data_IF_514930336830
#
_entry.id   IF_514930336830
#
_cell.length_a   1.000
_cell.length_b   1.000
_cell.length_c   1.000
_cell.angle_alpha   90.00
_cell.angle_beta   90.00
_cell.angle_gamma   90.00
#
_symmetry.space_group_name_H-M   'P 1'
#
loop_
_entity.id
_entity.type
_entity.pdbx_description
1 polymer ?
#
# COMPACT_ATOMS: atom_id res chain seq x y z
N UNK A 1 -15.89 31.72 34.58
CA UNK A 1 -16.69 30.98 33.46
C UNK A 1 -15.34 31.51 31.92
N UNK A 2 -15.48 30.60 31.90
CA UNK A 2 -14.47 29.91 30.39
C UNK A 2 -15.26 31.00 29.20
N UNK A 3 -14.86 32.07 28.42
CA UNK A 3 -15.72 32.50 26.95
C UNK A 3 -16.14 30.61 26.16
N UNK A 4 -17.24 30.91 25.62
CA UNK A 4 -17.86 30.12 24.91
C UNK A 4 -16.34 29.35 23.66
N UNK A 5 -16.18 28.07 23.56
CA UNK A 5 -15.12 27.82 22.59
C UNK A 5 -16.19 27.91 21.28
N UNK A 6 -15.44 28.53 20.47
CA UNK A 6 -15.83 28.75 19.07
C UNK A 6 -15.80 27.27 18.36
N UNK A 7 -16.88 26.76 17.39
CA UNK A 7 -17.53 25.36 16.76
C UNK A 7 -16.35 25.04 16.32
N UNK A 8 -15.39 26.00 15.63
CA UNK A 8 -14.00 25.65 15.29
C UNK A 8 -12.86 25.22 16.06
N UNK A 9 -13.11 25.69 16.96
CA UNK A 9 -12.26 25.45 17.65
C UNK A 9 -12.39 23.91 18.63
N UNK A 10 -13.26 23.86 18.83
CA UNK A 10 -14.00 22.55 19.22
C UNK A 10 -13.75 21.34 18.19
N UNK A 11 -14.26 21.97 17.16
CA UNK A 11 -13.57 20.78 16.07
C UNK A 11 -12.43 20.46 15.86
N UNK A 12 -11.77 21.13 16.06
CA UNK A 12 -10.20 21.30 15.93
C UNK A 12 -9.30 20.37 16.95
N UNK A 13 -10.30 20.00 18.21
CA UNK A 13 -9.85 19.40 19.38
C UNK A 13 -10.20 18.11 19.02
N UNK A 14 -10.68 17.60 18.26
CA UNK A 14 -11.46 16.17 17.70
C UNK A 14 -10.29 15.27 17.20
N UNK A 15 -10.29 13.81 17.64
CA UNK A 15 -9.65 13.26 16.97
C UNK A 15 -10.56 12.67 15.88
N UNK A 16 -9.95 12.45 14.73
CA UNK A 16 -10.58 12.27 13.47
C UNK A 16 -9.76 12.39 12.08
N UNK A 17 -10.53 11.66 11.24
CA UNK A 17 -9.33 12.10 9.56
C UNK A 17 -9.01 13.84 9.37
N UNK A 18 -9.83 14.27 10.19
CA UNK A 18 -9.84 15.82 9.23
C UNK A 18 -8.59 16.68 10.20
N UNK A 19 -8.23 15.55 11.23
CA UNK A 19 -7.30 16.67 12.64
C UNK A 19 -5.93 15.53 12.57
N UNK A 20 -6.27 14.90 11.43
CA UNK A 20 -4.85 13.83 11.41
C UNK A 20 -3.81 14.16 10.87
N UNK A 21 -3.19 15.30 10.35
CA UNK A 21 -2.81 15.79 9.57
C UNK A 21 -2.19 14.84 8.74
N UNK A 22 -3.20 14.21 7.94
CA UNK A 22 -2.83 13.14 7.06
C UNK A 22 -2.33 13.99 5.51
N UNK A 23 -2.30 15.08 5.08
CA UNK A 23 -2.02 15.90 4.06
C UNK A 23 -1.39 15.19 2.76
N UNK A 24 -2.40 13.93 2.08
CA UNK A 24 -2.07 13.33 0.78
C UNK A 24 -2.32 13.55 -0.19
N UNK A 25 -1.09 13.38 -0.93
CA UNK A 25 -1.48 14.18 -3.12
C UNK A 25 -2.66 13.64 -3.23
N UNK A 26 -3.56 14.05 -3.98
CA UNK A 26 -4.88 13.77 -4.84
C UNK A 26 -4.39 11.99 -6.23
N UNK A 27 -3.02 11.87 -5.69
CA UNK A 27 -2.53 11.23 -6.68
C UNK A 27 -2.46 9.87 -5.31
N UNK A 28 -2.04 9.75 -4.73
CA UNK A 28 -1.86 9.17 -3.13
C UNK A 28 -3.41 9.17 -2.69
N UNK A 29 -4.60 9.75 -2.64
CA UNK A 29 -5.75 9.93 -2.36
C UNK A 29 -6.57 8.55 -3.14
N UNK A 30 -6.22 8.28 -4.59
CA UNK A 30 -7.03 7.42 -5.14
C UNK A 30 -5.98 6.01 -5.12
N UNK A 31 -4.86 6.26 -5.05
CA UNK A 31 -4.05 4.99 -4.62
C UNK A 31 -5.27 4.31 -3.06
N UNK A 32 -5.21 4.99 -2.61
CA UNK A 32 -5.45 4.10 -1.25
C UNK A 32 -7.23 3.82 -1.03
N UNK A 33 -7.79 5.15 -2.09
CA UNK A 33 -9.09 4.98 -2.41
C UNK A 33 -8.92 3.31 -3.08
N UNK A 34 -8.50 3.09 -4.21
CA UNK A 34 -8.68 1.88 -5.02
C UNK A 34 -7.86 0.17 -3.83
N UNK A 35 -7.00 0.67 -2.83
CA UNK A 35 -6.25 -0.40 -2.02
C UNK A 35 -7.30 -0.45 -0.89
N UNK A 36 -8.48 0.70 -0.40
CA UNK A 36 -9.49 0.33 0.57
C UNK A 36 -10.84 -0.05 0.15
N UNK A 37 -10.88 -0.11 -1.34
CA UNK A 37 -12.41 -0.61 -2.18
C UNK A 37 -11.64 -2.29 -2.23
N UNK A 38 -10.21 -2.60 -3.09
CA UNK A 38 -9.91 -3.81 -2.97
C UNK A 38 -10.16 -4.81 -1.78
N UNK A 39 -9.99 -4.43 -0.61
CA UNK A 39 -9.74 -4.68 0.90
C UNK A 39 -11.27 -5.84 0.89
N UNK A 40 -12.39 -5.60 -0.38
CA UNK A 40 -13.82 -6.32 -0.01
C UNK A 40 -14.47 -5.65 1.21
N UNK A 41 -16.17 -5.47 0.77
CA UNK A 41 -17.08 -5.18 2.15
C UNK A 41 -17.57 -6.32 2.37
N UNK A 42 -16.45 -7.74 2.92
CA UNK A 42 -17.60 -9.08 3.45
C UNK A 42 -17.59 -9.24 4.83
N UNK A 43 -18.67 -9.84 5.45
CA UNK A 43 -18.72 -9.84 6.61
C UNK A 43 -17.78 -10.78 7.51
N UNK A 44 -16.82 -9.67 8.89
CA UNK A 44 -15.89 -10.90 9.16
C UNK A 44 -14.65 -10.23 9.51
N UNK A 45 -14.52 -8.59 7.96
CA UNK A 45 -13.25 -7.85 8.58
C UNK A 45 -13.40 -6.57 9.66
N UNK A 46 -12.39 -6.79 10.76
CA UNK A 46 -12.54 -6.28 11.80
C UNK A 46 -12.45 -5.10 11.41
N UNK A 47 -11.77 -4.21 10.74
CA UNK A 47 -11.63 -2.69 10.34
C UNK A 47 -12.38 -2.59 9.36
N UNK A 48 -13.59 -3.06 9.04
CA UNK A 48 -14.70 -2.85 7.77
C UNK A 48 -14.92 -0.68 8.60
N UNK A 49 -15.80 -0.97 9.24
CA UNK A 49 -16.08 0.22 10.08
C UNK A 49 -15.06 1.73 9.37
N UNK A 50 -13.96 0.82 9.62
CA UNK A 50 -13.09 1.92 9.90
C UNK A 50 -12.57 2.15 8.33
N UNK A 51 -12.68 1.23 7.71
CA UNK A 51 -12.57 1.13 6.14
C UNK A 51 -13.33 1.96 5.51
N UNK A 52 -14.27 2.24 5.71
CA UNK A 52 -15.68 3.39 5.55
C UNK A 52 -15.39 4.60 5.96
N UNK A 53 -14.78 4.92 7.17
CA UNK A 53 -14.62 6.17 7.59
C UNK A 53 -13.29 6.64 6.90
N UNK A 54 -12.32 5.99 6.73
CA UNK A 54 -10.81 6.69 5.81
C UNK A 54 -11.80 6.80 4.24
N UNK A 55 -12.47 5.84 3.55
CA UNK A 55 -13.26 6.05 2.34
C UNK A 55 -13.76 7.37 2.24
N UNK A 56 -14.71 7.29 3.19
CA UNK A 56 -15.55 9.18 3.40
C UNK A 56 -15.01 10.43 3.55
N UNK A 57 -13.61 10.18 4.31
CA UNK A 57 -12.31 11.31 4.29
C UNK A 57 -12.32 11.42 3.16
N UNK A 58 -11.94 10.07 2.33
CA UNK A 58 -11.06 10.56 0.79
C UNK A 58 -12.17 11.15 0.05
N UNK A 59 -13.55 10.54 -0.17
CA UNK A 59 -14.25 11.44 -1.19
C UNK A 59 -14.45 12.53 -1.12
N UNK A 60 -14.30 13.19 0.15
CA UNK A 60 -14.44 14.38 0.36
C UNK A 60 -13.44 14.87 0.30
N UNK A 61 -12.53 14.60 0.56
CA UNK A 61 -11.13 15.06 0.04
C UNK A 61 -11.02 15.02 -1.90
N UNK A 62 -11.80 14.24 -2.25
CA UNK A 62 -11.72 14.20 -3.99
C UNK A 62 -12.47 15.13 -4.64
N UNK A 63 -13.80 15.70 -4.10
CA UNK A 63 -14.72 16.61 -3.56
C UNK A 63 -16.12 15.94 -3.69
N UNK A 64 -16.18 14.97 -3.44
CA UNK A 64 -17.79 14.45 -3.05
C UNK A 64 -18.24 14.38 -1.61
N UNK A 65 -18.66 15.24 -1.12
CA UNK A 65 -19.46 15.30 0.42
C UNK A 65 -20.51 14.27 0.31
N UNK A 66 -21.39 13.92 -0.57
CA UNK A 66 -22.41 12.86 -0.62
C UNK A 66 -21.98 11.59 -0.42
N UNK A 67 -20.75 11.23 -1.43
CA UNK A 67 -20.58 9.87 -0.87
C UNK A 67 -19.34 9.98 0.33
N UNK A 68 -19.30 10.72 0.91
CA UNK A 68 -18.54 11.03 2.32
C UNK A 68 -19.71 10.47 2.98
N UNK A 69 -21.38 11.25 2.82
CA UNK A 69 -21.73 10.99 3.68
C UNK A 69 -22.32 9.58 4.33
N UNK A 70 -22.81 9.37 2.86
CA UNK A 70 -23.12 7.96 2.67
C UNK A 70 -22.41 7.00 3.42
N UNK A 71 -20.75 6.96 3.10
CA UNK A 71 -19.50 5.89 4.06
C UNK A 71 -19.49 5.91 5.35
N UNK A 72 -19.59 7.31 5.57
CA UNK A 72 -19.53 7.49 7.37
C UNK A 72 -21.06 6.98 7.72
N UNK A 73 -22.32 7.21 7.18
CA UNK A 73 -22.99 6.94 7.56
C UNK A 73 -23.00 5.30 7.72
N UNK A 74 -22.60 4.16 6.65
CA UNK A 74 -22.09 2.92 6.30
C UNK A 74 -21.04 2.40 7.16
N UNK A 75 -20.16 3.15 7.29
CA UNK A 75 -19.05 2.89 9.24
C UNK A 75 -19.83 2.77 10.27
N UNK A 76 -20.96 3.78 10.49
CA UNK A 76 -21.61 3.62 11.93
C UNK A 76 -22.42 2.16 11.75
N UNK A 77 -23.21 2.07 10.88
CA UNK A 77 -24.00 1.13 10.76
C UNK A 77 -22.75 -0.58 11.15
N UNK A 78 -22.18 -0.35 10.52
CA UNK A 78 -20.97 -1.24 10.30
C UNK A 78 -20.43 -1.72 12.01
N UNK A 79 -20.20 -0.30 12.01
CA UNK A 79 -19.65 -0.55 13.96
C UNK A 79 -20.76 -0.67 14.62
N UNK A 80 -21.85 -0.45 14.59
CA UNK A 80 -23.06 -0.95 15.69
C UNK A 80 -23.56 -2.57 15.57
N UNK A 81 -23.33 -2.82 14.25
CA UNK A 81 -23.71 -4.69 13.68
C UNK A 81 -22.72 -4.88 14.52
N UNK A 82 -21.23 -5.09 14.17
CA UNK A 82 -20.06 -5.49 14.66
C UNK A 82 -19.67 -5.49 16.26
N UNK A 83 -20.13 -4.76 16.80
CA UNK A 83 -19.94 -4.75 18.45
C UNK A 83 -21.94 -4.99 19.12
N UNK A 84 -22.77 -5.48 18.39
CA UNK A 84 -23.66 -5.41 18.92
C UNK A 84 -24.49 -4.76 19.88
N UNK A 85 -24.10 -2.91 19.82
CA UNK A 85 -24.59 -2.31 20.80
C UNK A 85 -24.65 -0.80 19.96
N UNK A 86 -25.33 0.27 19.95
CA UNK A 86 -26.01 1.45 19.69
C UNK A 86 -24.48 2.44 19.25
N UNK A 87 -24.35 2.47 20.75
CA UNK A 87 -23.05 3.61 20.46
C UNK A 87 -22.20 2.86 21.53
N UNK A 88 -20.91 3.52 21.75
CA UNK A 88 -19.67 3.27 21.88
C UNK A 88 -18.05 4.02 21.62
N UNK A 89 -16.98 3.68 22.28
CA UNK A 89 -16.15 4.93 21.62
C UNK A 89 -15.34 4.36 20.64
N UNK A 90 -15.92 3.45 20.05
CA UNK A 90 -15.40 3.09 18.34
C UNK A 90 -16.12 4.08 17.12
N UNK A 91 -17.17 4.64 17.95
CA UNK A 91 -17.77 5.45 17.04
C UNK A 91 -17.01 6.72 17.64
N UNK A 92 -15.88 7.05 17.92
CA UNK A 92 -15.40 8.54 18.35
C UNK A 92 -14.77 8.98 17.19
N UNK A 93 -14.21 8.49 16.09
CA UNK A 93 -13.99 8.88 15.17
C UNK A 93 -15.15 9.15 14.08
N UNK A 94 -15.71 8.43 13.68
CA UNK A 94 -16.81 8.62 13.05
C UNK A 94 -17.84 9.75 13.44
N UNK A 95 -18.36 9.88 14.22
CA UNK A 95 -19.04 11.05 15.09
C UNK A 95 -17.97 12.39 14.65
N UNK A 96 -16.34 12.08 14.89
CA UNK A 96 -15.73 13.44 14.42
C UNK A 96 -15.61 13.51 13.39
N UNK A 97 -15.61 12.95 12.45
CA UNK A 97 -15.68 12.69 11.02
C UNK A 97 -17.59 13.32 10.49
N UNK A 98 -18.08 13.27 11.21
CA UNK A 98 -19.64 13.47 10.98
C UNK A 98 -20.01 15.17 11.01
N UNK A 99 -19.17 15.33 12.62
CA UNK A 99 -19.16 17.04 12.28
C UNK A 99 -18.27 17.62 11.92
N UNK A 100 -17.21 16.90 11.13
CA UNK A 100 -16.76 18.27 10.85
C UNK A 100 -16.70 18.20 9.12
N UNK A 101 -17.68 16.76 8.41
CA UNK A 101 -18.63 17.03 7.10
C UNK A 101 -19.76 18.05 7.68
N UNK A 102 -20.27 18.13 8.43
CA UNK A 102 -21.61 18.63 8.25
C UNK A 102 -21.04 20.47 8.55
N UNK A 103 -20.35 20.79 9.12
CA UNK A 103 -19.92 21.79 9.38
C UNK A 103 -19.45 22.72 8.11
N UNK A 104 -18.76 21.71 7.37
CA UNK A 104 -17.96 22.29 5.94
C UNK A 104 -19.56 22.20 5.16
N UNK A 105 -20.57 21.85 4.97
CA UNK A 105 -21.91 21.84 4.44
C UNK A 105 -22.68 22.56 4.62
N UNK A 106 -21.98 23.68 6.14
CA UNK A 106 -22.74 24.94 6.38
C UNK A 106 -24.02 24.11 7.60
N UNK A 107 -23.64 23.28 7.66
CA UNK A 107 -25.08 22.39 8.68
C UNK A 107 -24.59 22.15 10.61
N UNK A 108 -24.04 23.26 10.65
CA UNK A 108 -23.63 23.69 11.91
C UNK A 108 -24.53 23.28 13.19
N UNK A 109 -25.84 23.48 13.26
CA UNK A 109 -26.55 22.56 14.13
C UNK A 109 -26.58 20.82 14.24
N UNK A 110 -26.12 19.79 12.84
CA UNK A 110 -25.98 19.00 12.70
C UNK A 110 -24.33 18.36 13.53
N UNK A 111 -23.64 19.14 13.06
CA UNK A 111 -22.38 19.54 13.74
C UNK A 111 -22.37 19.50 15.39
N UNK A 112 -23.01 20.23 15.86
CA UNK A 112 -22.78 20.53 17.22
C UNK A 112 -23.76 18.97 17.61
N UNK A 113 -24.42 18.15 17.51
CA UNK A 113 -25.53 17.30 17.92
C UNK A 113 -23.81 16.07 17.37
N UNK A 114 -23.28 16.04 16.77
CA UNK A 114 -22.07 15.21 16.71
C UNK A 114 -21.23 15.69 17.70
N UNK A 115 -20.67 16.85 17.64
CA UNK A 115 -19.82 17.41 19.06
C UNK A 115 -20.27 16.38 20.47
N UNK A 116 -21.97 17.05 20.54
CA UNK A 116 -22.24 16.41 21.92
C UNK A 116 -22.31 15.28 22.05
N UNK A 117 -22.62 13.77 21.36
CA UNK A 117 -22.37 12.45 21.02
C UNK A 117 -20.74 12.36 21.49
N UNK A 118 -19.57 13.25 20.72
CA UNK A 118 -18.37 12.58 21.40
C UNK A 118 -18.01 13.24 22.99
N UNK A 119 -18.89 14.48 23.06
CA UNK A 119 -18.53 15.02 24.30
C UNK A 119 -19.17 13.84 25.69
N UNK A 120 -20.40 13.50 25.00
CA UNK A 120 -21.17 12.26 25.62
C UNK A 120 -20.04 11.05 25.71
N UNK A 121 -19.66 10.62 25.18
CA UNK A 121 -18.64 9.22 24.97
C UNK A 121 -17.29 9.75 26.22
N UNK A 122 -16.61 11.29 25.94
CA UNK A 122 -15.63 11.41 26.78
C UNK A 122 -15.43 11.63 28.50
N UNK A 123 -16.87 12.50 28.49
CA UNK A 123 -17.56 12.34 29.49
C UNK A 123 -17.48 10.75 30.45
N UNK A 124 -17.35 9.74 30.03
CA UNK A 124 -17.51 8.55 30.76
C UNK A 124 -16.25 8.28 30.87
N UNK A 125 -15.09 8.45 30.31
CA UNK A 125 -14.04 8.28 30.18
C UNK A 125 -12.88 9.03 31.30
N UNK A 126 -12.57 8.13 32.17
CA UNK A 126 -10.91 9.07 32.93
C UNK A 126 -10.12 8.81 32.39
N UNK A 127 -9.30 9.77 32.26
CA UNK A 127 -8.18 10.00 31.42
C UNK A 127 -7.53 10.33 29.90
N UNK A 128 -6.49 9.55 29.48
CA UNK A 128 -6.29 9.29 27.85
C UNK A 128 -7.25 9.16 27.19
N UNK A 129 -7.30 9.40 25.45
CA UNK A 129 -7.85 9.17 24.48
C UNK A 129 -8.02 7.49 24.65
N UNK A 130 -9.25 7.15 23.47
CA UNK A 130 -9.86 5.70 24.06
C UNK A 130 -9.01 4.61 22.85
N UNK A 131 -8.44 3.77 23.62
CA UNK A 131 -7.41 2.60 22.68
C UNK A 131 -8.13 2.35 21.64
N UNK A 132 -9.51 2.26 21.04
CA UNK A 132 -10.23 1.99 19.75
C UNK A 132 -9.49 3.26 18.69
N UNK A 133 -9.83 4.52 18.79
CA UNK A 133 -9.19 5.72 18.54
C UNK A 133 -7.89 5.48 18.20
N UNK A 134 -6.97 4.96 19.26
CA UNK A 134 -5.75 4.91 19.02
C UNK A 134 -5.50 4.17 18.05
N UNK A 135 -5.80 2.80 17.53
CA UNK A 135 -5.77 2.27 17.11
C UNK A 135 -6.27 2.66 15.76
N UNK A 136 -7.46 2.75 15.38
CA UNK A 136 -8.21 3.30 14.61
C UNK A 136 -7.06 4.38 13.63
N UNK A 137 -5.95 5.44 14.54
CA UNK A 137 -5.37 6.33 14.03
C UNK A 137 -4.18 5.48 13.51
N UNK A 138 -3.82 4.76 13.81
CA UNK A 138 -2.23 3.86 13.86
C UNK A 138 -2.84 3.23 12.84
N UNK A 139 -3.99 2.27 12.34
CA UNK A 139 -4.59 1.46 10.92
C UNK A 139 -4.40 2.67 10.24
N UNK A 140 -4.86 3.77 10.04
CA UNK A 140 -5.10 4.91 8.95
C UNK A 140 -3.59 5.25 8.85
N UNK A 141 -2.60 5.72 9.73
CA UNK A 141 -1.34 6.52 9.35
C UNK A 141 -0.29 5.27 8.82
N UNK A 142 -0.61 3.73 8.95
CA UNK A 142 -0.10 3.00 8.29
C UNK A 142 -0.11 3.21 6.51
N UNK A 143 -0.96 3.62 6.34
CA UNK A 143 -1.22 3.74 4.75
C UNK A 143 -0.89 5.00 4.10
N UNK A 144 -0.10 5.76 4.68
CA UNK A 144 0.60 6.88 4.69
C UNK A 144 2.19 7.14 3.98
N UNK A 145 2.75 8.09 4.59
CA UNK A 145 4.28 8.23 4.37
C UNK A 145 5.11 7.56 5.31
N UNK A 146 6.64 7.22 5.74
CA UNK A 146 7.21 6.69 6.59
C UNK A 146 6.97 7.28 7.86
N UNK A 147 7.04 8.68 7.83
CA UNK A 147 6.96 9.12 8.84
C UNK A 147 5.61 9.02 9.87
N UNK A 148 4.62 9.20 9.22
CA UNK A 148 3.10 8.34 9.89
C UNK A 148 3.16 7.03 9.87
N UNK A 149 3.80 5.97 9.18
CA UNK A 149 4.16 4.72 9.33
C UNK A 149 4.93 4.62 11.21
N UNK A 150 5.73 5.03 10.80
CA UNK A 150 6.57 5.23 12.32
C UNK A 150 5.82 5.58 13.59
N UNK A 151 4.87 6.97 13.21
CA UNK A 151 3.90 7.24 14.38
C UNK A 151 2.73 6.11 14.50
N UNK A 152 2.53 5.04 13.37
CA UNK A 152 1.33 4.59 13.58
C UNK A 152 1.79 3.23 14.40
N UNK A 153 3.07 2.58 14.51
CA UNK A 153 3.70 1.64 15.13
C UNK A 153 3.50 1.83 16.90
N UNK A 154 4.02 3.08 17.19
CA UNK A 154 3.84 3.59 18.77
C UNK A 154 2.15 3.69 19.15
N UNK A 155 1.54 4.42 17.87
CA UNK A 155 0.00 4.27 18.39
C UNK A 155 -0.49 2.97 18.77
N UNK A 156 0.02 1.97 17.94
CA UNK A 156 -1.04 0.63 17.87
C UNK A 156 0.40 -0.27 19.54
N UNK A 157 0.96 0.31 19.69
CA UNK A 157 1.95 -0.35 20.68
C UNK A 157 0.87 0.45 22.15
N UNK A 158 0.64 1.70 22.10
CA UNK A 158 0.61 2.35 23.20
C UNK A 158 -1.21 1.72 23.07
N UNK A 159 -1.98 1.44 22.17
CA UNK A 159 -2.99 1.07 22.28
C UNK A 159 -3.19 -0.60 22.77
N UNK A 160 -2.48 -1.49 22.68
CA UNK A 160 -2.41 -2.83 23.05
C UNK A 160 -2.04 -2.66 24.46
N UNK A 161 -1.12 -1.72 24.86
CA UNK A 161 -0.52 -1.78 26.64
C UNK A 161 -1.85 -0.87 27.22
N UNK A 162 -2.88 0.20 26.44
CA UNK A 162 -4.18 -0.13 27.04
C UNK A 162 -5.02 -1.82 27.18
N UNK A 163 -5.33 -2.12 25.96
CA UNK A 163 -6.43 -3.35 25.98
C UNK A 163 -5.39 -4.24 25.39
N UNK A 164 -4.97 -5.15 26.57
CA UNK A 164 -3.78 -6.14 25.57
C UNK A 164 -4.74 -7.21 25.01
N UNK A 165 -5.94 -7.53 25.34
CA UNK A 165 -6.67 -8.51 24.77
C UNK A 165 -7.41 -8.74 23.26
N UNK A 166 -6.67 -7.39 22.70
CA UNK A 166 -7.35 -7.28 21.16
C UNK A 166 -6.21 -7.95 20.48
N UNK A 167 -6.37 -8.85 19.95
CA UNK A 167 -5.22 -9.67 19.00
C UNK A 167 -5.03 -8.80 17.95
N UNK A 168 -6.33 -8.39 16.94
CA UNK A 168 -6.27 -7.83 16.05
C UNK A 168 -5.21 -6.48 15.69
N UNK A 169 -5.03 -5.77 16.93
CA UNK A 169 -4.24 -4.45 16.88
C UNK A 169 -2.55 -5.13 17.05
N UNK A 170 -2.47 -6.16 17.55
CA UNK A 170 -0.86 -6.80 17.44
C UNK A 170 -0.70 -7.25 16.12
N UNK A 171 -1.74 -8.14 15.56
CA UNK A 171 -1.73 -8.90 13.82
C UNK A 171 -2.00 -7.27 13.52
N UNK A 172 -2.27 -6.34 13.11
CA UNK A 172 -2.26 -5.25 12.50
C UNK A 172 -1.05 -4.51 12.62
N UNK A 173 -0.66 -4.39 13.78
CA UNK A 173 0.96 -3.62 13.63
C UNK A 173 2.00 -4.75 13.15
N UNK A 174 2.49 -5.65 13.01
CA UNK A 174 3.41 -6.97 12.79
C UNK A 174 2.81 -6.38 11.08
N UNK A 175 1.82 -6.66 10.72
CA UNK A 175 1.74 -6.66 8.76
C UNK A 175 1.95 -5.26 9.03
N UNK A 176 1.89 -4.01 9.24
CA UNK A 176 2.15 -2.77 8.96
C UNK A 176 3.80 -2.95 9.23
N UNK A 177 4.37 -3.00 10.57
CA UNK A 177 5.98 -3.05 10.65
C UNK A 177 6.93 -3.70 9.64
N UNK A 178 6.58 -5.23 9.36
CA UNK A 178 7.25 -5.72 8.54
C UNK A 178 6.93 -5.56 7.00
N UNK A 179 5.77 -4.20 6.55
CA UNK A 179 5.78 -3.70 5.78
C UNK A 179 6.88 -2.55 4.82
N UNK A 180 7.33 -2.13 6.17
CA UNK A 180 8.01 -1.29 5.94
C UNK A 180 9.77 -1.93 5.72
N UNK A 181 9.81 -3.31 5.70
CA UNK A 181 11.13 -3.95 5.65
C UNK A 181 10.93 -4.69 4.05
N UNK A 182 10.20 -4.15 3.54
CA UNK A 182 9.40 -4.83 2.17
C UNK A 182 10.51 -4.37 0.65
N UNK A 183 11.19 -3.20 1.17
CA UNK A 183 11.97 -2.67 0.03
C UNK A 183 13.39 -2.51 0.33
N UNK A 184 14.06 -3.05 2.25
CA UNK A 184 15.25 -2.73 2.54
C UNK A 184 15.94 -4.47 2.52
N UNK A 185 17.48 -4.40 2.84
CA UNK A 185 18.07 -4.92 2.74
C UNK A 185 18.92 -4.99 4.32
N UNK A 186 17.54 -5.14 5.22
CA UNK A 186 18.12 -4.99 6.74
C UNK A 186 17.15 -5.55 7.33
N UNK A 187 17.68 -7.04 8.04
CA UNK A 187 16.80 -7.78 9.13
C UNK A 187 16.09 -6.90 9.92
N UNK A 188 15.23 -7.58 10.16
CA UNK A 188 14.22 -6.61 11.70
C UNK A 188 15.08 -7.79 13.07
N UNK A 189 14.98 -6.37 14.04
CA UNK A 189 15.68 -7.00 15.27
C UNK A 189 14.51 -7.81 15.86
N UNK A 190 16.07 -8.60 16.78
CA UNK A 190 15.30 -10.20 17.25
C UNK A 190 14.15 -10.19 18.07
N UNK A 191 13.27 -9.03 18.66
CA UNK A 191 11.96 -8.93 19.35
C UNK A 191 10.99 -8.62 18.66
N UNK A 192 11.36 -8.16 17.57
CA UNK A 192 10.38 -8.42 16.05
C UNK A 192 9.62 -10.00 15.94
N UNK A 193 10.90 -10.93 15.89
CA UNK A 193 10.47 -12.07 15.53
C UNK A 193 9.49 -12.38 16.80
N UNK A 194 10.03 -12.27 17.72
CA UNK A 194 9.45 -13.01 18.96
C UNK A 194 7.90 -12.27 19.13
N UNK A 195 7.80 -11.02 19.25
CA UNK A 195 6.27 -10.02 18.97
C UNK A 195 5.37 -10.67 17.62
N UNK A 196 5.92 -11.32 16.41
CA UNK A 196 5.42 -12.25 15.38
C UNK A 196 5.25 -13.66 15.99
N UNK A 197 5.77 -14.07 16.49
CA UNK A 197 5.47 -15.45 16.83
C UNK A 197 4.27 -15.54 17.91
N UNK A 198 4.22 -14.35 18.86
CA UNK A 198 3.14 -14.19 20.00
C UNK A 198 1.91 -14.12 18.83
N UNK A 199 1.90 -12.88 18.17
CA UNK A 199 0.86 -12.71 17.24
C UNK A 199 0.05 -13.50 16.31
N UNK A 200 1.23 -14.21 16.01
CA UNK A 200 0.47 -15.95 15.21
C UNK A 200 0.22 -16.95 16.16
N UNK A 201 0.64 -17.18 17.42
CA UNK A 201 -0.31 -17.78 18.33
C UNK A 201 -1.37 -17.09 18.77
N UNK A 202 -1.62 -16.41 19.16
CA UNK A 202 -2.92 -15.36 19.55
C UNK A 202 -3.73 -15.52 18.31
N UNK A 203 -3.52 -15.02 17.23
CA UNK A 203 -4.33 -15.07 16.23
C UNK A 203 -4.06 -15.95 14.98
N UNK A 204 -4.80 -17.26 15.28
CA UNK A 204 -3.79 -17.97 14.14
C UNK A 204 -5.23 -18.43 12.60
N UNK A 205 -5.97 -17.61 13.30
CA UNK A 205 -7.43 -17.58 11.83
C UNK A 205 -7.00 -16.27 10.68
N UNK A 206 -5.73 -15.71 11.14
CA UNK A 206 -5.50 -14.47 10.67
C UNK A 206 -3.92 -14.92 9.43
N UNK A 207 -4.86 -15.56 8.09
CA UNK A 207 -4.29 -15.92 6.82
C UNK A 207 -3.38 -14.93 6.60
N UNK A 208 -3.78 -13.50 6.06
CA UNK A 208 -2.81 -12.71 6.18
C UNK A 208 -1.58 -12.79 6.85
N UNK A 209 -1.69 -12.53 8.22
CA UNK A 209 -0.39 -12.58 9.73
C UNK A 209 0.27 -13.60 8.99
N UNK A 210 -0.11 -14.73 8.80
CA UNK A 210 0.28 -16.41 8.26
C UNK A 210 1.22 -16.02 7.03
N UNK A 211 0.26 -15.37 6.01
CA UNK A 211 1.75 -15.31 4.18
C UNK A 211 2.71 -14.00 4.75
N UNK A 212 2.45 -13.05 5.78
CA UNK A 212 3.30 -12.42 6.27
C UNK A 212 4.77 -12.73 6.84
N UNK A 213 4.33 -14.05 7.93
CA UNK A 213 5.41 -14.57 9.01
C UNK A 213 6.62 -15.42 7.48
N UNK A 214 5.02 -16.40 6.88
CA UNK A 214 5.81 -17.75 6.08
C UNK A 214 6.57 -16.49 4.95
N UNK A 215 7.00 -15.73 4.66
CA UNK A 215 7.31 -14.76 3.46
C UNK A 215 8.59 -14.04 4.13
N UNK A 216 8.31 -14.29 5.52
CA UNK A 216 9.85 -13.76 6.35
C UNK A 216 10.58 -14.82 6.18
N UNK A 217 10.16 -15.65 6.91
CA UNK A 217 10.86 -17.54 6.63
C UNK A 217 11.27 -17.42 5.46
N UNK A 218 10.57 -17.42 4.36
CA UNK A 218 11.35 -17.66 2.82
C UNK A 218 12.14 -16.91 2.82
N UNK A 219 12.47 -15.78 3.26
CA UNK A 219 13.63 -14.48 3.30
C UNK A 219 15.07 -15.11 3.77
N UNK A 220 14.71 -15.94 4.74
CA UNK A 220 15.67 -16.39 5.55
C UNK A 220 16.50 -17.72 4.85
N UNK A 221 15.81 -18.25 3.66
CA UNK A 221 16.43 -19.51 3.59
C UNK A 221 15.64 -21.02 4.01
N UNK A 222 14.52 -20.87 4.55
CA UNK A 222 13.47 -21.39 5.67
C UNK A 222 12.70 -22.09 4.11
N UNK A 223 12.81 -23.42 3.95
CA UNK A 223 12.05 -24.57 2.81
C UNK A 223 10.61 -24.53 3.52
N UNK A 224 9.73 -23.03 3.00
CA UNK A 224 8.31 -22.87 3.07
C UNK A 224 7.56 -23.02 1.93
N UNK A 225 7.75 -24.48 0.82
CA UNK A 225 7.10 -24.15 -0.15
C UNK A 225 5.77 -25.00 0.47
N UNK A 226 5.77 -26.27 1.32
CA UNK A 226 4.71 -26.84 1.18
C UNK A 226 3.28 -26.22 2.26
N UNK A 227 4.03 -25.58 3.29
CA UNK A 227 3.42 -24.32 4.31
C UNK A 227 2.36 -23.53 3.11
N UNK A 228 3.18 -23.32 2.48
CA UNK A 228 2.79 -22.16 1.57
C UNK A 228 1.42 -22.55 0.43
N UNK A 229 1.60 -23.44 -0.14
CA UNK A 229 0.52 -24.41 -0.50
C UNK A 229 -0.37 -24.67 0.30
N UNK A 230 -0.51 -25.55 1.25
CA UNK A 230 -1.58 -25.23 2.61
C UNK A 230 -2.28 -23.76 2.40
N UNK A 231 -1.49 -22.94 3.03
CA UNK A 231 -1.96 -22.00 3.25
C UNK A 231 -2.66 -21.14 1.74
N UNK A 232 -1.97 -21.21 0.56
CA UNK A 232 -2.74 -21.30 -0.60
C UNK A 232 -4.16 -21.77 -0.58
N UNK A 233 -3.94 -22.96 -0.74
CA UNK A 233 -5.65 -23.68 -0.33
C UNK A 233 -6.71 -22.67 0.48
N UNK A 234 -6.46 -22.71 1.85
CA UNK A 234 -6.80 -22.21 2.95
C UNK A 234 -7.24 -20.58 2.48
N UNK A 235 -6.63 -19.85 1.68
CA UNK A 235 -6.92 -18.65 1.17
C UNK A 235 -7.74 -18.51 0.28
N UNK A 236 -7.69 -19.54 -1.01
CA UNK A 236 -8.53 -19.58 -1.40
C UNK A 236 -10.57 -20.42 -1.26
N UNK A 237 -10.49 -20.94 0.01
CA UNK A 237 -11.43 -21.08 0.72
C UNK A 237 -12.29 -20.15 0.24
N UNK A 238 -12.37 -19.06 0.85
CA UNK A 238 -12.65 -17.81 1.21
C UNK A 238 -12.48 -17.15 0.05
N UNK A 239 -13.32 -15.93 -0.08
CA UNK A 239 -13.53 -15.17 -0.96
C UNK A 239 -12.05 -14.48 -1.04
N UNK A 240 -11.47 -14.07 -1.94
CA UNK A 240 -9.86 -13.55 -2.02
C UNK A 240 -10.13 -12.02 -2.11
N UNK A 241 -9.72 -10.84 -1.20
CA UNK A 241 -9.93 -9.75 -1.31
C UNK A 241 -8.24 -9.23 -1.22
N UNK A 242 -8.07 -7.90 -0.90
CA UNK A 242 -6.54 -7.36 -0.66
C UNK A 242 -5.70 -7.44 0.87
N UNK A 243 -6.73 -8.14 1.80
CA UNK A 243 -6.84 -8.41 3.06
C UNK A 243 -6.87 -10.20 3.13
N UNK A 244 -7.51 -11.09 2.38
CA UNK A 244 -6.91 -12.08 2.18
C UNK A 244 -5.27 -12.76 2.62
N UNK A 245 -4.37 -12.20 2.26
CA UNK A 245 -3.00 -12.42 2.41
C UNK A 245 -2.60 -13.03 1.14
N UNK A 246 -3.13 -13.12 -0.27
CA UNK A 246 -2.85 -14.02 -1.28
C UNK A 246 -1.55 -13.30 -1.70
N UNK A 247 -1.38 -11.37 -1.97
CA UNK A 247 -0.21 -10.93 -2.17
C UNK A 247 1.18 -10.98 -1.27
N UNK A 248 1.22 -11.12 -0.24
CA UNK A 248 2.43 -12.12 0.38
C UNK A 248 2.46 -13.52 -0.21
N UNK A 249 1.53 -14.18 -0.05
CA UNK A 249 1.77 -15.51 -0.67
C UNK A 249 1.80 -15.34 -2.07
N UNK A 250 1.59 -14.89 -3.05
CA UNK A 250 2.83 -14.83 -4.19
C UNK A 250 3.64 -14.54 -4.01
N UNK A 251 4.10 -13.35 -3.66
CA UNK A 251 5.89 -13.27 -3.65
C UNK A 251 6.64 -14.36 -2.48
N UNK A 252 5.86 -15.31 -1.50
CA UNK A 252 6.97 -16.54 -1.53
C UNK A 252 6.99 -17.10 -2.28
N UNK A 253 6.34 -17.52 -3.28
CA UNK A 253 6.51 -18.25 -4.32
C UNK A 253 7.42 -17.31 -5.46
N UNK A 254 7.46 -15.97 -5.76
CA UNK A 254 8.30 -15.74 -6.49
C UNK A 254 9.84 -15.63 -5.46
N UNK A 255 10.19 -15.68 -4.34
CA UNK A 255 11.16 -15.73 -3.48
C UNK A 255 11.95 -17.04 -3.79
N UNK A 256 11.25 -18.19 -3.68
CA UNK A 256 11.57 -19.55 -4.09
C UNK A 256 11.54 -20.10 -5.61
N UNK A 257 12.00 -18.63 -6.64
CA UNK A 257 11.31 -18.91 -7.63
C UNK A 257 10.19 -19.59 -8.64
N UNK A 258 9.37 -20.22 -7.56
CA UNK A 258 8.08 -20.95 -8.08
C UNK A 258 7.43 -20.22 -9.00
N UNK A 259 7.41 -19.67 -10.39
CA UNK A 259 6.96 -18.78 -10.90
C UNK A 259 5.61 -19.25 -11.67
N UNK A 260 5.72 -20.31 -11.99
CA UNK A 260 4.13 -21.72 -12.00
C UNK A 260 3.25 -21.78 -11.06
N UNK A 261 3.64 -22.02 -10.01
CA UNK A 261 3.11 -22.09 -8.69
C UNK A 261 2.17 -20.42 -8.98
N UNK A 262 2.56 -19.24 -8.56
CA UNK A 262 2.53 -17.81 -8.39
C UNK A 262 1.29 -17.83 -9.28
N UNK A 263 1.24 -18.12 -11.10
CA UNK A 263 0.81 -18.34 -12.04
C UNK A 263 -0.36 -18.92 -11.72
N UNK A 264 -0.25 -20.61 -11.38
CA UNK A 264 -1.87 -21.31 -10.98
C UNK A 264 -3.02 -20.69 -9.82
N UNK A 265 -2.25 -19.77 -8.23
CA UNK A 265 -2.45 -19.43 -7.24
C UNK A 265 -2.86 -18.70 -7.85
N UNK A 266 -3.02 -17.45 -8.55
CA UNK A 266 -3.24 -16.48 -9.29
C UNK A 266 -4.64 -15.89 -10.09
N UNK A 267 -4.81 -17.46 -11.20
CA UNK A 267 -5.61 -18.06 -12.02
C UNK A 267 -6.47 -18.62 -11.09
N UNK A 268 -6.34 -19.56 -10.38
CA UNK A 268 -7.35 -19.92 -9.89
C UNK A 268 -8.15 -19.65 -9.22
N UNK A 269 -7.41 -18.40 -8.37
CA UNK A 269 -8.24 -16.94 -7.24
C UNK A 269 -9.20 -16.23 -8.46
N UNK A 270 -8.88 -15.95 -9.80
CA UNK A 270 -9.53 -14.95 -10.81
C UNK A 270 -10.81 -16.13 -11.34
N UNK A 271 -10.75 -17.61 -11.32
CA UNK A 271 -11.39 -18.25 -11.70
C UNK A 271 -12.65 -18.33 -10.87
N UNK A 272 -12.26 -17.81 -9.78
CA UNK A 272 -13.21 -17.95 -8.59
C UNK A 272 -14.21 -16.73 -8.54
N UNK A 273 -13.58 -15.43 -9.01
CA UNK A 273 -13.97 -13.98 -9.24
C UNK A 273 -13.48 -13.68 -10.06
N UNK A 274 -14.30 -13.83 -11.45
CA UNK A 274 -13.56 -13.28 -12.88
C UNK A 274 -13.55 -11.34 -12.91
N UNK A 275 -14.70 -11.05 -12.19
CA UNK A 275 -14.80 -9.41 -12.44
C UNK A 275 -13.62 -8.77 -11.11
N UNK A 276 -13.33 -9.42 -10.24
CA UNK A 276 -12.53 -8.70 -9.08
C UNK A 276 -11.26 -7.72 -10.10
N UNK A 277 -11.30 -6.56 -9.94
CA UNK A 277 -10.10 -6.14 -10.25
C UNK A 277 -9.05 -6.15 -9.95
N UNK A 278 -9.13 -6.29 -8.60
CA UNK A 278 -7.73 -7.10 -7.70
C UNK A 278 -7.19 -8.20 -7.87
N UNK A 279 -8.17 -9.46 -8.10
CA UNK A 279 -7.38 -10.56 -8.70
C UNK A 279 -6.56 -10.48 -10.19
N UNK A 280 -7.63 -9.72 -10.91
CA UNK A 280 -6.92 -9.24 -12.21
C UNK A 280 -5.89 -8.51 -12.42
N UNK A 281 -5.26 -7.82 -11.32
CA UNK A 281 -3.82 -7.17 -10.56
C UNK A 281 -3.20 -8.32 -10.32
N UNK A 282 -3.50 -9.11 -9.89
CA UNK A 282 -2.56 -9.96 -9.07
C UNK A 282 -2.23 -11.17 -10.17
N UNK A 283 -2.82 -11.68 -11.21
CA UNK A 283 -2.32 -12.50 -12.09
C UNK A 283 -1.64 -12.06 -13.16
N UNK A 284 -2.11 -10.24 -13.28
CA UNK A 284 -1.20 -9.37 -14.13
C UNK A 284 0.16 -9.41 -13.64
N UNK A 285 0.36 -9.49 -12.18
CA UNK A 285 1.42 -9.12 -11.28
C UNK A 285 2.50 -10.41 -11.82
N UNK A 286 1.73 -12.12 -11.57
CA UNK A 286 2.04 -13.17 -11.63
C UNK A 286 2.99 -13.04 -12.95
N UNK A 287 2.04 -13.37 -13.81
CA UNK A 287 2.48 -13.29 -15.42
C UNK A 287 3.67 -12.11 -15.53
N UNK A 288 3.62 -10.91 -15.37
CA UNK A 288 4.31 -10.42 -15.31
C UNK A 288 6.03 -10.51 -14.63
N UNK A 289 6.00 -11.18 -13.61
CA UNK A 289 7.14 -11.59 -12.71
C UNK A 289 7.82 -12.89 -13.48
N UNK A 290 7.06 -13.88 -13.95
CA UNK A 290 7.02 -14.96 -14.76
C UNK A 290 8.14 -14.63 -16.08
N UNK A 291 7.51 -13.64 -17.17
CA UNK A 291 7.89 -13.28 -18.07
C UNK A 291 9.54 -12.09 -18.16
N UNK A 292 9.18 -11.14 -17.00
CA UNK A 292 10.70 -10.39 -16.84
C UNK A 292 11.79 -11.21 -15.77
N UNK A 293 11.23 -12.15 -15.14
CA UNK A 293 12.35 -12.86 -14.46
C UNK A 293 12.73 -13.77 -13.82
N UNK A 294 11.95 -14.91 -14.70
CA UNK A 294 11.93 -16.42 -14.78
C UNK A 294 13.49 -16.32 -16.16
N UNK A 295 14.14 -17.20 -15.29
CA UNK A 295 15.24 -17.81 -16.00
C UNK A 295 15.09 -18.95 -16.69
N UNK A 296 13.92 -19.47 -16.59
CA UNK A 296 13.79 -21.19 -17.05
C UNK A 296 12.03 -20.92 -17.55
N UNK A 297 12.65 -21.84 -18.90
CA UNK A 297 11.33 -21.95 -19.87
C UNK A 297 10.88 -20.23 -20.43
N UNK A 298 11.08 -20.64 -22.07
CA UNK A 298 10.64 -19.45 -22.95
C UNK A 298 9.11 -19.32 -23.10
N UNK A 299 9.01 -17.68 -22.31
CA UNK A 299 7.61 -17.31 -22.34
C UNK A 299 6.76 -18.20 -23.56
N UNK A 300 5.81 -18.54 -23.64
CA UNK A 300 5.00 -18.58 -24.79
C UNK A 300 4.13 -17.84 -25.27
N UNK A 301 3.53 -17.23 -26.51
CA UNK A 301 3.12 -15.85 -27.51
C UNK A 301 1.55 -15.96 -26.47
N UNK A 302 1.13 -17.02 -26.03
CA UNK A 302 -0.34 -16.96 -25.19
C UNK A 302 -0.38 -15.90 -24.16
N UNK A 303 1.05 -16.87 -23.59
CA UNK A 303 1.44 -16.22 -22.11
C UNK A 303 1.29 -14.46 -21.86
N UNK A 304 2.17 -13.81 -23.34
CA UNK A 304 2.32 -12.58 -23.48
C UNK A 304 0.82 -12.04 -23.47
N UNK A 305 0.02 -12.76 -24.32
CA UNK A 305 -1.20 -12.24 -24.55
C UNK A 305 -1.85 -12.11 -23.76
N UNK A 306 -2.07 -13.35 -22.83
CA UNK A 306 -3.08 -13.43 -21.47
C UNK A 306 -2.28 -12.04 -20.77
N UNK A 307 -1.09 -11.61 -20.23
CA UNK A 307 -0.81 -10.78 -19.50
C UNK A 307 -0.84 -9.41 -19.95
N UNK A 308 -0.86 -9.25 -21.24
CA UNK A 308 -1.30 -8.05 -22.09
C UNK A 308 -2.25 -7.36 -21.85
N UNK A 309 -3.22 -8.77 -22.14
CA UNK A 309 -5.10 -8.29 -22.23
C UNK A 309 -5.17 -8.13 -20.08
N UNK A 310 -4.80 -9.08 -19.52
CA UNK A 310 -4.87 -8.55 -18.40
C UNK A 310 -3.91 -7.53 -17.35
N UNK A 311 -2.95 -6.65 -18.14
CA UNK A 311 -2.78 -5.11 -17.96
C UNK A 311 -3.50 -3.97 -18.34
N UNK A 312 -4.04 -4.25 -19.46
CA UNK A 312 -5.31 -3.41 -20.18
C UNK A 312 -6.11 -3.54 -19.14
N UNK A 313 -7.26 -4.61 -18.85
CA UNK A 313 -8.49 -4.09 -17.69
C UNK A 313 -7.88 -3.63 -16.73
N UNK A 314 -6.37 -4.16 -16.16
CA UNK A 314 -6.23 -3.34 -14.57
C UNK A 314 -5.93 -2.16 -14.89
N UNK A 315 -5.45 -1.51 -15.97
CA UNK A 315 -4.84 0.00 -16.62
C UNK A 315 -6.48 0.58 -16.59
N UNK A 316 -7.77 0.03 -17.20
CA UNK A 316 -9.14 0.50 -17.20
C UNK A 316 -9.63 0.66 -15.85
N UNK A 317 -9.65 -0.40 -14.71
CA UNK A 317 -10.11 -1.02 -13.53
C UNK A 317 -9.36 0.87 -12.40
N UNK A 318 -8.55 1.14 -12.62
CA UNK A 318 -7.78 1.90 -11.75
C UNK A 318 -7.39 2.94 -13.21
N UNK A 319 -7.45 4.04 -13.15
CA UNK A 319 -7.54 5.30 -14.14
C UNK A 319 -6.89 5.90 -13.88
N UNK A 320 -6.98 6.38 -12.62
CA UNK A 320 -6.14 7.40 -11.47
C UNK A 320 -5.06 6.65 -11.04
N UNK A 321 -4.89 5.87 -11.07
CA UNK A 321 -3.63 4.93 -10.06
C UNK A 321 -2.87 3.65 -11.05
N UNK A 322 -2.99 4.27 -12.43
CA UNK A 322 -2.02 3.04 -13.53
C UNK A 322 -1.14 3.05 -13.79
N UNK A 323 -0.40 3.97 -13.79
CA UNK A 323 1.20 4.47 -13.63
C UNK A 323 2.14 3.11 -13.63
N UNK A 324 2.08 2.25 -12.80
CA UNK A 324 3.00 1.02 -11.91
C UNK A 324 2.28 0.38 -13.10
N UNK A 325 1.27 -0.02 -13.92
CA UNK A 325 0.39 -0.56 -14.73
C UNK A 325 0.82 -0.64 -16.20
N UNK A 326 0.92 0.55 -16.30
CA UNK A 326 1.67 1.38 -17.47
C UNK A 326 3.41 1.02 -18.38
N UNK A 327 3.81 0.81 -17.15
CA UNK A 327 5.34 0.85 -16.76
C UNK A 327 5.22 -0.94 -16.74
N UNK A 328 4.37 -1.52 -16.34
CA UNK A 328 4.18 -3.22 -16.07
C UNK A 328 4.07 -3.51 -17.69
N UNK A 329 3.22 -2.77 -18.27
CA UNK A 329 2.48 -3.52 -19.91
C UNK A 329 3.98 -2.63 -21.11
N UNK A 330 3.94 -2.02 -20.77
CA UNK A 330 5.47 -1.46 -21.71
C UNK A 330 6.42 -2.38 -21.64
N UNK A 331 6.77 -2.97 -20.57
CA UNK A 331 7.65 -3.97 -20.17
C UNK A 331 7.55 -5.07 -20.58
N UNK A 332 6.34 -5.81 -20.27
CA UNK A 332 5.92 -7.13 -20.75
C UNK A 332 5.65 -7.02 -22.31
N UNK A 333 5.43 -6.05 -23.23
CA UNK A 333 5.20 -5.32 -24.59
C UNK A 333 6.83 -5.45 -24.96
N UNK A 334 7.67 -5.14 -24.52
CA UNK A 334 8.98 -5.05 -25.11
C UNK A 334 9.63 -6.53 -25.42
N UNK A 335 9.48 -7.39 -24.39
CA UNK A 335 9.53 -8.83 -24.01
C UNK A 335 8.69 -9.58 -25.57
N UNK A 336 7.54 -9.21 -25.90
CA UNK A 336 6.70 -10.05 -26.46
C UNK A 336 7.36 -10.14 -27.61
N UNK A 337 8.09 -9.74 -28.09
CA UNK A 337 8.23 -9.96 -29.84
C UNK A 337 7.86 -8.76 -30.78
N UNK A 338 6.62 -8.21 -30.14
CA UNK A 338 5.96 -7.61 -31.62
C UNK A 338 6.43 -5.92 -31.61
N UNK A 339 7.53 -5.58 -31.48
CA UNK A 339 8.08 -4.58 -31.70
C UNK A 339 8.22 -3.57 -30.15
N UNK A 340 8.67 -2.46 -30.88
CA UNK A 340 9.22 -1.50 -29.50
C UNK A 340 8.47 -0.17 -29.91
N UNK A 341 7.52 0.19 -30.89
CA UNK A 341 6.79 1.38 -30.73
C UNK A 341 5.78 1.71 -29.73
N UNK A 342 5.15 0.61 -29.44
CA UNK A 342 4.41 0.71 -28.08
C UNK A 342 4.71 1.22 -26.82
N UNK A 343 5.90 0.28 -26.67
CA UNK A 343 6.67 0.89 -24.76
C UNK A 343 7.00 2.21 -25.56
N UNK A 344 7.73 2.59 -26.30
CA UNK A 344 8.10 3.98 -26.83
C UNK A 344 7.54 5.02 -26.97
N UNK A 345 6.21 4.84 -27.22
CA UNK A 345 5.22 5.99 -27.42
C UNK A 345 4.64 6.01 -25.42
N UNK A 346 4.62 4.89 -24.51
CA UNK A 346 4.01 4.61 -23.19
C UNK A 346 5.21 5.48 -22.28
N UNK A 347 6.63 5.56 -22.79
CA UNK A 347 7.78 6.67 -22.10
C UNK A 347 7.51 7.98 -22.58
N UNK A 348 7.80 8.00 -23.87
CA UNK A 348 7.55 9.43 -24.50
C UNK A 348 6.55 10.36 -23.96
N UNK A 349 4.82 9.66 -23.53
CA UNK A 349 4.13 10.00 -22.86
C UNK A 349 3.94 10.09 -21.17
N UNK A 350 4.17 9.76 -20.95
CA UNK A 350 5.27 9.50 -19.18
C UNK A 350 6.41 10.55 -18.81
N UNK A 351 7.24 10.65 -19.59
CA UNK A 351 8.21 11.44 -19.46
C UNK A 351 7.71 13.16 -19.85
N UNK A 352 6.70 13.51 -20.37
CA UNK A 352 6.21 14.73 -21.00
C UNK A 352 4.73 15.27 -19.34
N UNK A 353 4.65 14.16 -18.71
CA UNK A 353 3.54 14.19 -17.46
C UNK A 353 4.45 14.85 -15.88
N UNK A 354 3.93 16.03 -15.64
CA UNK A 354 4.29 16.40 -14.47
C UNK A 354 3.81 15.04 -13.18
N UNK A 355 4.46 14.45 -12.75
CA UNK A 355 4.40 13.14 -11.84
C UNK A 355 4.99 13.93 -10.25
N UNK A 356 4.37 13.27 -9.35
CA UNK A 356 4.86 13.42 -7.92
C UNK A 356 5.91 12.79 -8.00
N UNK A 357 7.39 13.40 -6.99
CA UNK A 357 8.42 12.80 -7.13
C UNK A 357 9.06 11.35 -6.82
N UNK A 358 8.33 10.81 -6.39
CA UNK A 358 9.13 9.01 -6.38
C UNK A 358 8.01 8.65 -7.50
N UNK A 359 7.09 9.08 -7.88
CA UNK A 359 6.58 8.44 -9.30
C UNK A 359 7.19 8.64 -10.53
N UNK A 360 7.89 9.99 -10.53
CA UNK A 360 8.63 10.56 -11.81
C UNK A 360 10.56 9.66 -11.66
N UNK A 361 10.77 9.53 -10.10
CA UNK A 361 11.82 8.32 -10.29
C UNK A 361 11.49 7.25 -10.74
N UNK A 362 10.35 6.67 -10.07
CA UNK A 362 9.77 5.27 -11.01
C UNK A 362 9.98 5.09 -12.75
N UNK A 363 9.53 6.23 -13.25
CA UNK A 363 9.46 6.08 -14.35
C UNK A 363 10.83 6.39 -15.26
N UNK A 364 11.54 7.15 -14.46
CA UNK A 364 13.24 7.50 -14.40
C UNK A 364 13.87 5.93 -14.82
N UNK A 365 13.66 5.35 -13.43
CA UNK A 365 14.73 4.25 -13.68
C UNK A 365 13.87 2.67 -14.31
N UNK A 366 12.80 2.78 -14.50
CA UNK A 366 11.99 1.65 -15.81
C UNK A 366 12.55 1.99 -17.03
N UNK A 367 12.63 3.32 -17.54
CA UNK A 367 13.11 4.09 -18.83
C UNK A 367 14.54 3.61 -18.72
N UNK A 368 15.23 3.76 -17.83
CA UNK A 368 16.82 3.94 -18.17
C UNK A 368 16.60 1.96 -17.84
N UNK A 369 15.79 0.94 -17.48
CA UNK A 369 15.92 -0.29 -17.74
C UNK A 369 15.80 -0.55 -19.04
N UNK A 370 14.90 -0.16 -19.82
CA UNK A 370 13.97 -0.07 -21.06
C UNK A 370 15.43 0.03 -21.96
N UNK A 371 16.07 1.03 -21.85
CA UNK A 371 16.89 1.52 -22.97
C UNK A 371 17.99 0.83 -22.64
N UNK A 372 18.11 0.18 -21.56
CA UNK A 372 19.60 -0.61 -21.19
C UNK A 372 19.55 -2.19 -22.09
N UNK A 373 17.95 -2.49 -21.78
CA UNK A 373 17.73 -3.95 -22.14
C UNK A 373 17.31 -4.47 -23.39
N UNK A 374 16.36 -3.40 -23.89
CA UNK A 374 15.65 -3.66 -24.86
C UNK A 374 15.95 -2.98 -25.93
N UNK A 375 16.42 -1.52 -25.45
CA UNK A 375 16.85 -0.97 -27.26
C UNK A 375 18.74 -0.81 -27.22
N UNK A 376 19.40 -1.07 -26.14
CA UNK A 376 20.12 -1.16 -26.03
C UNK A 376 21.09 0.44 -26.28
N UNK A 377 20.45 1.34 -25.71
CA UNK A 377 20.80 2.42 -25.46
C UNK A 377 21.30 2.68 -24.70
N UNK A 378 22.89 2.75 -23.92
CA UNK A 378 23.56 2.08 -22.70
C UNK A 378 23.65 4.07 -22.18
N UNK A 379 24.21 4.32 -22.95
CA UNK A 379 24.72 6.07 -22.47
C UNK A 379 22.97 6.48 -21.86
N UNK A 380 22.47 7.05 -22.86
CA UNK A 380 20.99 7.13 -22.31
C UNK A 380 20.55 6.61 -21.25
N UNK A 381 20.48 5.33 -20.61
CA UNK A 381 19.99 4.82 -19.96
C UNK A 381 20.68 5.05 -18.01
N UNK A 382 22.37 5.27 -19.13
CA UNK A 382 22.79 6.23 -17.22
C UNK A 382 22.30 7.50 -17.44
N UNK A 383 22.11 8.40 -17.84
CA UNK A 383 21.50 9.70 -17.81
C UNK A 383 20.22 9.50 -17.21
N UNK A 384 19.98 8.53 -17.63
CA UNK A 384 18.23 8.57 -17.32
C UNK A 384 18.47 8.23 -15.49
N UNK A 385 19.15 6.97 -15.16
CA UNK A 385 19.04 6.69 -13.33
C UNK A 385 20.24 7.82 -12.86
N UNK A 386 20.77 8.78 -13.73
CA UNK A 386 21.35 9.85 -12.74
C UNK A 386 19.98 11.10 -12.52
N UNK A 387 18.66 11.07 -13.58
CA UNK A 387 18.01 12.26 -13.46
C UNK A 387 16.93 11.19 -11.99
N UNK A 388 16.87 9.96 -12.25
CA UNK A 388 15.75 9.26 -11.38
C UNK A 388 17.04 9.61 -10.02
N UNK A 389 18.25 9.48 -9.78
CA UNK A 389 18.73 9.77 -8.72
C UNK A 389 19.05 11.07 -7.87
N UNK A 390 18.58 11.80 -8.87
CA UNK A 390 18.75 13.77 -8.72
C UNK A 390 18.01 14.09 -7.76
N UNK A 391 16.63 13.27 -8.10
CA UNK A 391 15.42 13.81 -7.18
C UNK A 391 16.08 13.39 -6.05
N UNK A 392 15.82 14.76 -4.75
CA UNK A 392 15.98 14.77 -3.63
C UNK A 392 14.72 13.95 -3.03
N UNK A 393 14.04 12.46 -3.34
CA UNK A 393 13.31 11.73 -2.59
C UNK A 393 13.65 10.80 -2.52
N UNK A 394 13.63 10.10 -1.07
CA UNK A 394 14.25 8.94 -1.18
C UNK A 394 12.79 7.73 -0.93
N UNK A 395 13.24 6.82 -2.45
CA UNK A 395 12.44 5.79 -2.90
C UNK A 395 13.17 4.75 -3.13
N UNK A 396 12.50 3.83 -3.34
CA UNK A 396 13.04 2.39 -3.99
C UNK A 396 13.74 2.41 -5.50
N UNK A 397 12.86 3.65 -6.25
CA UNK A 397 13.69 4.01 -7.40
C UNK A 397 14.85 4.69 -7.63
N UNK A 398 15.05 5.52 -6.15
CA UNK A 398 15.90 6.26 -6.17
C UNK A 398 17.21 5.33 -5.95
N UNK A 399 17.20 4.85 -5.32
CA UNK A 399 18.21 3.79 -4.68
C UNK A 399 18.78 2.63 -5.96
N UNK A 400 17.69 2.06 -6.35
CA UNK A 400 17.75 1.15 -7.69
C UNK A 400 18.79 1.59 -8.30
N UNK A 401 18.52 3.38 -8.42
CA UNK A 401 19.03 3.88 -9.98
C UNK A 401 20.69 4.03 -9.53
N UNK A 402 20.96 4.30 -8.32
CA UNK A 402 22.12 4.68 -7.36
C UNK A 402 23.13 3.21 -7.54
N UNK A 403 22.29 2.20 -6.80
CA UNK A 403 23.09 1.11 -7.28
C UNK A 403 23.36 0.47 -8.29
N UNK A 404 22.36 0.83 -9.33
CA UNK A 404 22.64 0.48 -10.37
C UNK A 404 23.83 2.07 -11.60
N UNK A 405 23.85 2.34 -10.86
CA UNK A 405 25.42 3.72 -11.52
C UNK A 405 26.46 2.96 -10.51
N UNK A 406 26.69 2.98 -9.43
CA UNK A 406 27.77 2.45 -8.39
C UNK A 406 27.99 0.80 -9.58
N UNK A 407 27.27 -0.28 -9.57
CA UNK A 407 27.72 -1.54 -10.56
C UNK A 407 28.11 -0.88 -12.30
N UNK A 408 27.56 0.07 -12.41
CA UNK A 408 27.97 0.74 -14.41
C UNK A 408 29.87 1.16 -13.80
N UNK A 409 30.04 2.05 -12.74
CA UNK A 409 30.95 2.66 -12.33
C UNK A 409 32.30 1.30 -12.28
N UNK A 410 31.62 0.47 -10.58
CA UNK A 410 32.71 -0.55 -10.50
C UNK A 410 32.81 -1.64 -11.66
N UNK A 411 32.55 -1.96 -12.78
CA UNK A 411 32.80 -2.56 -13.83
C UNK A 411 33.55 -1.52 -14.45
N UNK A 412 34.01 -0.68 -14.33
CA UNK A 412 34.85 0.29 -15.42
C UNK A 412 34.81 0.57 -16.60
N UNK A 413 33.44 -0.16 -17.64
CA UNK A 413 33.53 -0.33 -19.34
C UNK A 413 33.11 1.34 -19.42
N UNK A 414 31.94 2.07 -19.14
CA UNK A 414 31.54 2.61 -19.59
C UNK A 414 32.30 4.13 -19.85
N UNK A 415 31.73 4.81 -21.14
CA UNK A 415 32.37 6.27 -21.80
C UNK A 415 31.83 7.32 -21.14
N UNK A 416 30.88 7.12 -20.15
CA UNK A 416 30.61 8.03 -19.16
C UNK A 416 30.90 7.58 -17.93
N UNK A 417 32.38 7.23 -17.66
CA UNK A 417 32.35 6.67 -15.90
C UNK A 417 32.88 7.91 -15.18
N UNK A 418 33.48 9.42 -15.95
CA UNK A 418 33.81 10.41 -15.37
C UNK A 418 32.52 11.46 -14.75
N UNK A 419 31.43 11.42 -15.50
CA UNK A 419 30.37 11.51 -15.46
C UNK A 419 29.72 11.08 -13.97
N UNK A 420 29.64 9.87 -14.21
CA UNK A 420 29.12 8.96 -13.10
C UNK A 420 29.99 9.16 -11.84
N UNK A 421 30.74 9.37 -11.72
CA UNK A 421 31.85 9.39 -10.12
C UNK A 421 31.95 10.90 -9.83
N UNK A 422 31.68 11.93 -10.41
CA UNK A 422 30.93 13.60 -10.00
C UNK A 422 29.90 13.04 -9.63
N UNK A 423 29.49 12.60 -10.17
CA UNK A 423 27.77 12.73 -9.99
C UNK A 423 27.57 11.72 -8.01
N UNK A 424 28.40 10.87 -8.27
CA UNK A 424 28.23 9.77 -7.28
C UNK A 424 28.83 10.88 -5.79
N UNK A 425 30.07 11.35 -6.31
CA UNK A 425 30.33 12.19 -4.90
C UNK A 425 30.11 13.27 -4.69
N UNK A 426 29.42 13.94 -5.87
CA UNK A 426 28.22 14.99 -5.53
C UNK A 426 26.88 14.83 -4.14
N UNK A 427 26.31 13.72 -4.93
CA UNK A 427 25.48 12.72 -3.89
C UNK A 427 25.74 12.27 -2.55
N UNK A 428 27.04 12.19 -2.51
CA UNK A 428 27.44 11.60 -0.79
C UNK A 428 27.72 13.21 -0.24
N UNK A 429 28.13 13.73 -1.22
CA UNK A 429 28.56 15.20 -0.26
C UNK A 429 27.47 16.22 0.22
N UNK A 430 26.31 15.83 -0.65
CA UNK A 430 24.54 15.89 -0.11
C UNK A 430 24.00 15.47 1.10
N UNK A 431 24.75 14.47 1.45
CA UNK A 431 24.00 13.49 2.05
C UNK A 431 25.02 13.72 3.73
N UNK A 432 25.92 14.67 3.70
CA UNK A 432 27.23 14.41 4.92
C UNK A 432 26.98 15.99 5.52
N UNK A 433 25.39 16.89 5.16
CA UNK A 433 24.98 17.91 5.39
C UNK A 433 23.68 18.24 6.04
#
# INVERSE_FOLDING_TARGET
MSSPQSLQSRLKALECHFTWDLDPSRGQLFRIRYELEDVGTEEGNVWLGHIYNLLGFIQYKLGSSKDALNLFNRAAETFQRQKNADEGPWLMVNFGNLAWLHHHLGEDEKSEDYLSKVDGLMRKKKGDLYPEVLAEKAWTLMRFDKEKQQQALELFQRAIRMQPDTVEWRSSRMIGLLSTFKHRDVEPEPDVWEDLRVAREEDPENLYLAAVDLKQRAKRGEQVKEEAQELSEKILLNPVSSYSGIKPLLRIYRQIESYDDVIDVAERALTKDPDSRYLKRCAALAYKWKIVFSRNGRPSQRMFDRAISLLEDVISCYPESCLTKKLDFASVWAKSGRGLMKPDQIYKELLQKSLDPSDQQCVYNCYAKYLNFDRQEWNKSIEYHMKAAAINHESFSRMNSIKALERIRDRGRSRMLPEIREFLENLEGVQTV
#
